data_IF_207864012425
#
_entry.id   IF_207864012425
#
_cell.length_a   1.000
_cell.length_b   1.000
_cell.length_c   1.000
_cell.angle_alpha   90.00
_cell.angle_beta   90.00
_cell.angle_gamma   90.00
#
_symmetry.space_group_name_H-M   'P 1'
#
loop_
_entity.id
_entity.type
_entity.pdbx_description
1 polymer ?
#
# COMPACT_ATOMS: atom_id res chain seq x y z
N UNK A 1 20.17 -17.31 43.11
CA UNK A 1 20.14 -17.65 42.20
C UNK A 1 19.01 -17.76 41.94
N UNK A 2 17.65 -17.57 42.68
CA UNK A 2 16.53 -18.16 42.46
C UNK A 2 15.40 -16.89 41.51
N UNK A 3 16.09 -15.55 42.00
CA UNK A 3 15.47 -14.41 41.16
C UNK A 3 15.82 -14.45 39.85
N UNK A 4 17.05 -14.91 39.33
CA UNK A 4 17.25 -14.92 38.06
C UNK A 4 16.52 -16.19 36.81
N UNK A 5 16.69 -17.18 37.55
CA UNK A 5 15.63 -18.42 37.27
C UNK A 5 14.24 -18.06 37.29
N UNK A 6 13.44 -17.03 38.14
CA UNK A 6 11.95 -16.73 38.18
C UNK A 6 12.12 -15.44 36.94
N UNK A 7 12.98 -14.60 36.97
CA UNK A 7 12.64 -13.91 35.68
C UNK A 7 12.80 -14.39 34.07
N UNK A 8 13.56 -15.34 33.73
CA UNK A 8 14.25 -15.96 32.81
C UNK A 8 12.72 -16.89 32.16
N UNK A 9 11.97 -17.56 33.44
CA UNK A 9 11.08 -18.71 33.03
C UNK A 9 9.92 -17.20 32.77
N UNK A 10 9.51 -16.24 33.40
CA UNK A 10 8.12 -15.20 32.84
C UNK A 10 8.69 -14.88 31.73
N UNK A 11 10.01 -14.17 31.59
CA UNK A 11 10.23 -13.65 29.78
C UNK A 11 9.54 -14.83 29.19
N UNK A 12 10.14 -15.97 28.79
CA UNK A 12 9.92 -17.18 28.47
C UNK A 12 7.89 -17.62 27.98
N UNK A 13 7.34 -17.10 28.95
CA UNK A 13 6.00 -17.39 28.63
C UNK A 13 5.28 -16.51 28.31
N UNK A 14 6.20 -14.96 28.48
CA UNK A 14 5.97 -13.53 27.58
C UNK A 14 5.89 -13.67 26.49
N UNK A 15 7.02 -14.14 25.72
CA UNK A 15 7.55 -14.80 24.71
C UNK A 15 6.44 -15.77 23.97
N UNK A 16 6.32 -16.71 24.38
CA UNK A 16 5.32 -17.59 24.07
C UNK A 16 3.97 -17.07 23.99
N UNK A 17 3.18 -16.16 24.59
CA UNK A 17 2.22 -15.76 24.41
C UNK A 17 2.20 -14.76 22.97
N UNK A 18 3.58 -13.66 22.94
CA UNK A 18 3.39 -12.86 21.65
C UNK A 18 3.33 -13.93 20.55
N UNK A 19 4.24 -14.70 20.40
CA UNK A 19 4.33 -15.67 19.42
C UNK A 19 3.15 -16.67 18.86
N UNK A 20 1.62 -16.38 20.01
CA UNK A 20 1.01 -17.40 19.87
C UNK A 20 -0.22 -16.29 19.29
N UNK A 21 0.35 -15.15 19.78
CA UNK A 21 -0.89 -13.97 19.20
C UNK A 21 -0.54 -13.22 18.08
N UNK A 22 1.03 -13.72 17.35
CA UNK A 22 1.36 -13.23 16.28
C UNK A 22 0.59 -14.58 15.51
N UNK A 23 0.92 -15.49 16.02
CA UNK A 23 0.80 -16.95 14.85
C UNK A 23 -1.07 -17.35 14.40
N UNK A 24 -1.71 -16.86 15.27
CA UNK A 24 -3.14 -16.60 15.28
C UNK A 24 -3.76 -15.08 14.69
N UNK A 25 -2.82 -14.42 13.60
CA UNK A 25 -2.80 -13.10 13.20
C UNK A 25 -3.20 -12.12 14.36
N UNK A 26 -3.38 -11.99 15.37
CA UNK A 26 -3.07 -10.87 16.14
C UNK A 26 -2.40 -10.19 16.28
N UNK A 27 -1.77 -9.68 15.44
CA UNK A 27 -0.75 -8.51 15.13
C UNK A 27 -0.77 -7.42 15.90
N UNK A 28 -1.65 -7.01 16.37
CA UNK A 28 -1.93 -5.63 17.44
C UNK A 28 -1.38 -6.19 18.58
N UNK A 29 -1.83 -7.05 19.38
CA UNK A 29 -1.97 -8.22 20.80
C UNK A 29 -0.27 -8.21 20.56
N UNK A 30 0.10 -9.36 19.42
CA UNK A 30 1.66 -9.40 19.60
C UNK A 30 2.64 -8.20 20.15
N UNK A 31 2.25 -7.25 18.38
CA UNK A 31 3.01 -6.16 19.45
C UNK A 31 3.78 -5.53 20.44
N UNK A 32 2.11 -5.45 21.35
CA UNK A 32 1.85 -5.11 22.51
C UNK A 32 2.52 -5.73 23.20
N UNK A 33 2.48 -7.10 22.91
CA UNK A 33 3.31 -8.17 24.13
C UNK A 33 4.67 -8.17 23.89
N UNK A 34 5.24 -8.07 22.59
CA UNK A 34 6.49 -7.85 22.47
C UNK A 34 7.08 -6.75 23.05
N UNK A 35 7.12 -5.14 22.86
CA UNK A 35 6.69 -4.21 24.06
C UNK A 35 7.15 -4.19 25.60
N UNK A 36 6.05 -5.02 25.70
CA UNK A 36 6.32 -5.11 27.19
C UNK A 36 7.63 -5.94 27.67
N UNK A 37 7.58 -7.27 27.13
CA UNK A 37 8.98 -7.88 26.62
C UNK A 37 9.80 -7.15 26.87
N UNK A 38 10.34 -6.60 25.99
CA UNK A 38 11.34 -5.44 25.40
C UNK A 38 11.85 -4.64 26.69
N UNK A 39 10.42 -3.95 27.30
CA UNK A 39 10.41 -2.76 28.40
C UNK A 39 10.78 -3.35 29.55
N UNK A 40 10.73 -4.44 30.15
CA UNK A 40 10.85 -5.04 31.11
C UNK A 40 12.30 -6.15 31.24
N UNK A 41 12.61 -6.51 29.85
CA UNK A 41 13.70 -7.82 30.42
C UNK A 41 15.17 -7.66 29.23
N UNK A 42 14.53 -6.05 28.47
CA UNK A 42 15.37 -5.90 27.79
C UNK A 42 15.18 -6.39 26.21
N UNK A 43 15.80 -5.41 25.41
CA UNK A 43 15.56 -6.15 23.64
C UNK A 43 16.60 -6.90 22.98
N UNK A 44 16.23 -8.04 22.22
CA UNK A 44 17.47 -8.73 21.72
C UNK A 44 17.01 -8.63 20.07
N UNK A 45 18.30 -8.66 18.92
CA UNK A 45 18.10 -8.64 18.00
C UNK A 45 16.99 -9.12 17.19
N UNK A 46 16.58 -10.38 17.89
CA UNK A 46 15.49 -11.62 17.35
C UNK A 46 14.25 -10.91 17.87
N UNK A 47 13.89 -10.28 19.00
CA UNK A 47 12.87 -10.36 19.97
C UNK A 47 12.66 -8.66 19.15
N UNK A 48 13.51 -8.03 18.45
CA UNK A 48 13.27 -6.37 17.78
C UNK A 48 12.75 -6.89 16.39
N UNK A 49 13.40 -7.90 15.84
CA UNK A 49 12.68 -8.25 14.90
C UNK A 49 10.94 -9.01 14.84
N UNK A 50 10.90 -9.67 15.76
CA UNK A 50 9.55 -9.49 16.10
C UNK A 50 8.45 -8.84 16.15
N UNK A 51 8.88 -8.12 17.13
CA UNK A 51 8.32 -6.59 17.45
C UNK A 51 8.18 -5.80 15.98
N UNK A 52 9.08 -5.46 15.59
CA UNK A 52 9.03 -4.84 14.00
C UNK A 52 8.34 -5.72 12.96
N UNK A 53 8.46 -6.99 12.94
CA UNK A 53 7.26 -7.64 12.02
C UNK A 53 5.40 -7.54 12.77
N UNK A 54 5.58 -7.49 14.17
CA UNK A 54 4.16 -7.38 14.38
C UNK A 54 3.29 -5.77 14.19
N UNK A 55 4.49 -4.82 14.17
CA UNK A 55 4.28 -3.24 13.67
C UNK A 55 3.97 -3.17 12.58
N UNK A 56 4.49 -4.18 11.40
CA UNK A 56 4.53 -3.90 9.96
C UNK A 56 3.11 -4.19 9.90
N UNK A 57 3.03 -5.83 10.11
CA UNK A 57 1.92 -6.59 10.13
C UNK A 57 0.08 -5.99 10.62
N UNK A 58 0.45 -5.40 11.58
CA UNK A 58 -0.64 -4.49 12.33
C UNK A 58 -0.96 -3.00 11.71
N UNK A 59 0.29 -2.72 10.53
CA UNK A 59 -0.01 -1.46 9.45
C UNK A 59 0.72 -0.12 10.18
N UNK A 60 1.35 -0.62 11.73
CA UNK A 60 2.31 0.36 12.29
C UNK A 60 3.51 0.87 11.75
N UNK A 61 3.80 1.35 10.27
CA UNK A 61 4.80 1.00 9.42
C UNK A 61 5.76 1.99 10.00
N UNK A 62 5.35 3.37 10.58
CA UNK A 62 6.51 4.13 11.02
C UNK A 62 7.10 4.06 12.02
N UNK A 63 6.61 2.89 13.29
CA UNK A 63 7.25 2.42 14.27
C UNK A 63 8.01 1.27 13.50
N UNK A 64 7.23 0.39 12.71
CA UNK A 64 8.01 -0.67 12.37
C UNK A 64 9.54 -0.50 11.47
N UNK A 65 9.41 0.49 10.94
CA UNK A 65 11.04 1.24 10.38
C UNK A 65 11.64 1.86 11.45
N UNK A 66 11.53 2.54 12.28
CA UNK A 66 12.28 2.58 13.62
C UNK A 66 12.89 1.76 14.22
N UNK A 67 12.25 0.57 14.27
CA UNK A 67 12.56 -1.20 15.17
C UNK A 67 13.79 -1.49 14.00
N UNK A 68 13.47 -1.46 12.81
CA UNK A 68 14.50 -2.64 11.35
C UNK A 68 15.01 -1.49 11.20
N UNK A 69 15.65 -0.42 11.53
CA UNK A 69 16.56 0.47 11.56
C UNK A 69 17.39 0.43 12.66
N UNK A 70 16.96 0.37 13.89
CA UNK A 70 17.52 0.20 15.32
C UNK A 70 18.12 -1.25 14.92
N UNK A 71 17.78 -2.11 14.49
CA UNK A 71 18.17 -3.65 14.49
C UNK A 71 19.74 -3.96 13.07
N UNK A 72 19.27 -2.55 11.53
CA UNK A 72 20.52 -2.17 11.10
C UNK A 72 21.59 -1.72 11.58
N UNK A 73 21.79 -0.86 12.23
CA UNK A 73 22.20 -0.41 13.24
C UNK A 73 23.63 -0.98 14.50
N UNK A 74 22.42 -2.11 14.78
CA UNK A 74 23.17 -2.81 15.97
C UNK A 74 24.55 -4.04 14.89
N UNK A 75 25.36 -4.31 15.76
CA UNK A 75 26.57 -4.96 15.09
C UNK A 75 25.98 -6.67 14.63
N UNK A 76 24.78 -6.91 15.16
CA UNK A 76 23.73 -8.43 14.70
C UNK A 76 23.09 -7.78 13.22
N UNK A 77 23.49 -6.51 12.75
CA UNK A 77 22.91 -6.58 11.23
C UNK A 77 23.02 -7.70 10.71
N UNK A 78 22.22 -8.41 9.55
CA UNK A 78 22.33 -9.27 8.35
C UNK A 78 21.26 -8.89 7.96
N UNK A 79 21.28 -10.04 6.87
CA UNK A 79 20.16 -9.95 5.04
C UNK A 79 18.77 -9.73 5.52
N UNK A 80 17.85 -10.81 6.77
CA UNK A 80 17.17 -10.72 7.36
C UNK A 80 16.25 -9.13 7.79
N UNK A 81 16.90 -8.31 8.50
CA UNK A 81 16.66 -6.62 8.30
C UNK A 81 16.90 -6.02 7.29
N UNK A 82 17.77 -6.34 6.50
CA UNK A 82 17.80 -5.67 5.06
C UNK A 82 16.38 -6.13 3.64
N UNK A 83 15.97 -7.64 4.55
CA UNK A 83 14.63 -8.47 3.45
C UNK A 83 13.69 -7.33 3.83
N UNK A 84 13.43 -7.31 5.28
CA UNK A 84 12.04 -7.20 6.20
C UNK A 84 11.96 -5.61 5.48
N UNK A 85 12.77 -4.41 5.82
CA UNK A 85 13.26 -3.20 5.38
C UNK A 85 12.40 -2.95 3.98
N UNK A 86 13.04 -3.94 3.30
CA UNK A 86 12.91 -3.98 1.44
C UNK A 86 10.95 -4.25 1.45
N UNK A 87 10.97 -5.53 2.23
CA UNK A 87 8.94 -5.80 2.74
C UNK A 87 8.03 -4.27 2.96
N UNK A 88 8.80 -3.66 3.75
CA UNK A 88 8.32 -2.55 4.75
C UNK A 88 8.19 -1.23 3.52
N UNK A 89 9.26 -1.41 2.72
CA UNK A 89 8.77 -0.28 1.83
C UNK A 89 8.17 -0.54 0.52
N UNK A 90 8.20 -1.77 0.29
CA UNK A 90 7.57 -2.14 -0.88
C UNK A 90 5.46 -1.95 -0.27
N UNK A 91 5.07 -2.18 0.90
CA UNK A 91 3.45 -2.32 1.09
C UNK A 91 3.07 -0.69 0.90
N UNK A 92 5.18 -0.04 1.76
CA UNK A 92 4.71 2.03 1.67
C UNK A 92 4.38 2.35 -0.08
N UNK A 93 4.68 1.11 -0.84
CA UNK A 93 4.47 2.16 -2.22
C UNK A 93 5.56 2.05 -2.79
N UNK A 94 7.00 2.41 -2.42
CA UNK A 94 7.90 3.09 -2.79
C UNK A 94 9.07 1.98 -3.34
N UNK A 95 8.43 1.46 -4.25
CA UNK A 95 9.48 0.24 -5.12
C UNK A 95 10.82 0.91 -5.34
N UNK A 96 11.73 1.83 -5.32
CA UNK A 96 12.78 2.17 -5.82
C UNK A 96 13.56 1.67 -4.40
N UNK A 97 12.80 2.34 -3.15
CA UNK A 97 13.66 1.59 -1.95
C UNK A 97 13.59 0.51 -1.68
N UNK A 98 12.54 0.01 -1.78
CA UNK A 98 12.27 -1.63 -1.85
C UNK A 98 13.60 -2.48 -2.43
N UNK A 99 13.34 -1.94 -3.72
CA UNK A 99 15.08 -2.76 -4.88
C UNK A 99 16.34 -2.16 -3.96
N UNK A 100 16.53 -1.29 -3.46
CA UNK A 100 17.75 -0.79 -2.54
C UNK A 100 17.85 -1.49 -1.29
N UNK A 101 16.96 -2.25 -0.66
CA UNK A 101 16.89 -2.34 0.61
C UNK A 101 17.08 -4.06 0.32
N UNK A 102 16.13 -4.90 -0.80
CA UNK A 102 16.59 -5.84 -1.63
C UNK A 102 18.19 -6.35 -1.75
N UNK A 103 18.74 -5.18 -2.47
CA UNK A 103 19.66 -5.25 -2.97
C UNK A 103 21.16 -5.47 -1.70
N UNK A 104 20.89 -4.70 -1.29
CA UNK A 104 21.42 -4.95 0.47
C UNK A 104 21.23 -6.22 1.01
N UNK A 105 20.09 -6.95 1.35
CA UNK A 105 20.04 -7.97 1.45
C UNK A 105 20.84 -9.20 0.73
N UNK A 106 21.06 -8.86 -0.59
CA UNK A 106 21.66 -10.17 -1.49
C UNK A 106 22.88 -9.66 -1.29
N UNK A 107 23.61 -8.44 -1.31
CA UNK A 107 25.12 -8.14 -0.70
C UNK A 107 25.44 -8.77 0.75
N UNK A 108 24.37 -8.87 1.53
CA UNK A 108 24.64 -9.41 3.31
C UNK A 108 24.59 -11.38 3.25
N UNK A 109 23.97 -11.74 2.24
CA UNK A 109 23.82 -12.96 2.07
C UNK A 109 23.81 -13.55 0.35
N UNK A 110 24.65 -13.69 -0.33
CA UNK A 110 24.82 -14.27 -1.54
C UNK A 110 24.78 -15.31 -2.38
N UNK A 111 23.73 -16.04 -1.20
CA UNK A 111 23.28 -17.58 -1.37
C UNK A 111 22.17 -16.88 -2.21
N UNK A 112 22.04 -18.20 -3.47
CA UNK A 112 20.82 -18.40 -4.59
C UNK A 112 19.51 -18.18 -4.11
N UNK A 113 19.54 -18.66 -3.02
CA UNK A 113 18.12 -19.31 -1.93
C UNK A 113 17.71 -17.59 -1.32
N UNK A 114 18.50 -16.71 -0.94
CA UNK A 114 18.50 -15.87 -0.47
C UNK A 114 17.08 -15.59 -1.19
N UNK A 115 15.71 -15.24 -0.18
CA UNK A 115 14.43 -14.43 -0.99
C UNK A 115 14.32 -13.09 -1.67
N UNK A 116 15.38 -12.13 -1.17
CA UNK A 116 15.34 -11.38 -1.64
C UNK A 116 15.17 -11.13 -3.29
N UNK A 117 16.06 -12.29 -4.26
CA UNK A 117 16.14 -12.38 -5.59
C UNK A 117 14.64 -12.34 -5.69
N UNK A 118 13.65 -13.05 -5.45
CA UNK A 118 12.30 -13.38 -5.86
C UNK A 118 11.53 -12.05 -5.50
N UNK A 119 11.77 -10.84 -4.53
CA UNK A 119 11.39 -10.17 -4.61
C UNK A 119 12.04 -8.94 -5.58
N UNK A 120 13.37 -8.20 -5.90
CA UNK A 120 13.67 -7.84 -6.76
C UNK A 120 13.35 -8.53 -8.61
N UNK A 121 13.02 -9.51 -8.66
CA UNK A 121 12.26 -10.23 -10.07
C UNK A 121 10.85 -9.63 -9.99
N UNK A 122 10.27 -9.95 -8.96
CA UNK A 122 8.37 -9.69 -9.14
C UNK A 122 8.34 -7.86 -9.04
N UNK A 123 8.93 -7.37 -8.35
CA UNK A 123 8.79 -5.76 -8.40
C UNK A 123 9.36 -5.05 -10.28
N UNK A 124 10.34 -6.12 -10.35
CA UNK A 124 11.02 -5.63 -12.15
C UNK A 124 9.59 -6.11 -13.27
N UNK A 125 9.07 -7.21 -12.88
CA UNK A 125 7.83 -7.60 -13.57
C UNK A 125 6.75 -6.80 -13.13
N UNK A 126 6.49 -6.20 -11.91
CA UNK A 126 5.46 -5.32 -11.57
C UNK A 126 5.28 -4.15 -12.27
N UNK A 127 6.66 -3.60 -12.14
CA UNK A 127 6.93 -2.15 -13.31
C UNK A 127 6.70 -2.26 -14.60
N UNK A 128 7.39 -3.14 -14.82
CA UNK A 128 6.85 -3.54 -16.99
C UNK A 128 5.47 -3.54 -17.27
N UNK A 129 4.61 -4.66 -16.20
CA UNK A 129 3.62 -4.54 -16.54
C UNK A 129 2.76 -3.19 -16.05
N UNK A 130 2.87 -2.29 -15.62
CA UNK A 130 2.67 -0.94 -15.25
C UNK A 130 2.97 -0.17 -16.13
N UNK A 131 4.03 0.09 -16.77
CA UNK A 131 4.39 0.77 -18.06
C UNK A 131 3.50 0.09 -19.31
N UNK A 132 3.56 -0.95 -19.52
CA UNK A 132 3.22 -1.89 -20.94
C UNK A 132 1.25 -0.77 -20.65
N UNK A 133 0.99 -1.46 -19.18
CA UNK A 133 -0.79 -0.55 -19.40
C UNK A 133 -0.67 0.86 -19.03
N UNK A 134 0.30 1.55 -18.90
CA UNK A 134 0.29 2.93 -19.42
C UNK A 134 0.23 3.38 -20.43
N UNK A 135 1.22 2.50 -20.60
CA UNK A 135 1.24 2.90 -22.98
C UNK A 135 -0.36 3.04 -23.72
N UNK A 136 -0.86 1.28 -22.63
CA UNK A 136 -1.91 1.08 -23.77
C UNK A 136 -3.35 2.10 -23.16
N UNK A 137 -3.24 2.40 -22.18
CA UNK A 137 -4.18 3.71 -21.54
C UNK A 137 -4.12 4.83 -22.41
N UNK A 138 -2.81 5.02 -22.38
CA UNK A 138 -2.48 6.47 -23.57
C UNK A 138 -3.12 6.09 -24.78
N UNK A 139 -2.93 4.91 -25.51
CA UNK A 139 -3.15 5.00 -26.62
C UNK A 139 -4.68 4.87 -26.82
N UNK A 140 -5.08 4.60 -26.14
CA UNK A 140 -7.12 4.34 -25.95
C UNK A 140 -7.63 5.57 -25.95
N UNK A 141 -7.19 6.48 -24.56
CA UNK A 141 -7.31 7.88 -24.77
C UNK A 141 -7.36 8.96 -25.67
N UNK A 142 -6.11 8.72 -27.09
CA UNK A 142 -5.79 9.22 -28.03
C UNK A 142 -6.65 8.82 -29.51
N UNK A 143 -7.09 7.60 -29.27
CA UNK A 143 -8.23 7.05 -30.24
C UNK A 143 -9.85 7.88 -29.57
N UNK A 144 -9.91 7.94 -28.55
CA UNK A 144 -11.01 8.43 -27.89
C UNK A 144 -11.30 10.05 -28.28
N UNK A 145 -10.09 10.65 -27.99
CA UNK A 145 -9.82 12.02 -28.31
C UNK A 145 -9.48 12.50 -30.18
N UNK A 146 -9.43 11.84 -30.88
CA UNK A 146 -9.50 11.32 -32.42
C UNK A 146 -10.82 11.15 -32.69
N UNK A 147 -11.62 10.39 -32.13
CA UNK A 147 -13.46 10.33 -32.48
C UNK A 147 -13.97 11.35 -31.91
N UNK A 148 -13.97 12.36 -30.98
CA UNK A 148 -14.94 13.56 -30.47
C UNK A 148 -15.82 14.17 -31.81
N UNK A 149 -17.42 13.35 -32.03
CA UNK A 149 -17.59 14.24 -33.58
C UNK A 149 -16.92 15.79 -33.60
N UNK A 150 -17.04 16.24 -34.08
CA UNK A 150 -16.99 17.96 -35.05
C UNK A 150 -18.67 18.40 -34.06
N UNK A 151 -18.13 19.18 -33.37
CA UNK A 151 -19.53 19.70 -32.40
C UNK A 151 -20.03 21.23 -34.07
N UNK A 152 -20.47 20.63 -35.13
CA UNK A 152 -21.22 21.55 -35.92
C UNK A 152 -21.60 22.76 -34.76
N UNK A 153 -21.23 23.74 -35.26
CA UNK A 153 -21.80 24.52 -34.58
C UNK A 153 -22.89 25.66 -34.87
N UNK A 154 -23.84 24.94 -34.48
CA UNK A 154 -25.18 25.54 -35.01
C UNK A 154 -25.16 27.09 -35.05
N UNK A 155 -25.50 27.99 -35.72
CA UNK A 155 -25.17 29.24 -35.58
C UNK A 155 -27.07 29.20 -34.78
N UNK A 156 -27.11 30.12 -33.77
CA UNK A 156 -28.37 30.49 -32.98
C UNK A 156 -29.30 30.89 -34.19
N UNK A 157 -30.81 30.59 -34.67
CA UNK A 157 -31.18 30.47 -35.57
C UNK A 157 -31.61 31.69 -35.63
N UNK A 158 -30.47 32.34 -37.03
CA UNK A 158 -31.17 33.74 -37.42
C UNK A 158 -32.37 34.44 -37.40
N UNK A 159 -32.72 35.63 -36.76
CA UNK A 159 -33.96 35.76 -36.60
C UNK A 159 -34.87 35.98 -37.61
N UNK A 160 -35.69 34.95 -37.96
CA UNK A 160 -37.34 35.21 -38.63
C UNK A 160 -38.39 34.01 -38.45
N UNK A 161 -38.87 33.99 -37.06
CA UNK A 161 -39.42 33.52 -36.47
C UNK A 161 -41.10 34.31 -37.07
N UNK A 162 -41.49 34.21 -37.91
CA UNK A 162 -42.31 34.78 -38.30
C UNK A 162 -43.87 34.91 -37.17
N UNK A 163 -43.94 36.07 -37.00
CA UNK A 163 -45.46 36.55 -35.60
C UNK A 163 -45.90 35.43 -35.40
N UNK A 164 -46.46 34.73 -36.68
CA UNK A 164 -47.30 33.42 -36.90
C UNK A 164 -46.71 32.05 -36.26
N UNK A 165 -45.47 31.97 -36.19
CA UNK A 165 -44.77 30.70 -35.27
C UNK A 165 -44.89 31.03 -34.32
N UNK A 166 -44.77 31.91 -33.39
CA UNK A 166 -44.74 32.78 -31.98
C UNK A 166 -46.28 32.31 -31.71
N UNK A 167 -47.38 32.56 -32.51
CA UNK A 167 -48.21 32.64 -32.19
C UNK A 167 -48.81 31.14 -32.03
N UNK A 168 -48.79 30.40 -33.35
CA UNK A 168 -49.03 29.07 -33.00
C UNK A 168 -48.20 27.88 -31.86
N UNK A 169 -47.22 28.68 -31.84
CA UNK A 169 -46.86 27.77 -29.93
C UNK A 169 -47.55 28.28 -29.15
N UNK A 170 -47.35 29.36 -28.84
CA UNK A 170 -48.45 29.64 -27.69
C UNK A 170 -49.70 29.40 -27.74
N UNK A 171 -50.20 29.02 -28.88
CA UNK A 171 -51.45 28.66 -29.05
C UNK A 171 -51.55 27.01 -28.44
N UNK A 172 -50.70 26.36 -28.87
CA UNK A 172 -50.30 25.08 -28.85
C UNK A 172 -49.69 24.58 -27.08
N UNK A 173 -49.25 25.82 -26.32
CA UNK A 173 -49.09 25.79 -24.85
C UNK A 173 -49.84 26.01 -23.80
N UNK A 174 -50.88 26.73 -24.48
CA UNK A 174 -52.00 27.29 -23.40
C UNK A 174 -53.39 25.92 -24.07
N UNK A 175 -53.40 25.29 -25.28
CA UNK A 175 -53.85 23.70 -25.12
C UNK A 175 -53.51 22.49 -24.08
N UNK A 176 -52.18 22.39 -24.14
CA UNK A 176 -51.55 21.77 -23.69
C UNK A 176 -51.90 21.91 -21.93
N UNK A 177 -51.76 23.26 -21.67
CA UNK A 177 -51.85 23.63 -19.91
C UNK A 177 -53.41 22.95 -19.23
N UNK A 178 -54.11 23.27 -20.01
CA UNK A 178 -56.12 22.68 -19.76
C UNK A 178 -56.16 21.56 -20.01
N UNK A 179 -55.56 20.58 -20.35
CA UNK A 179 -55.80 19.02 -20.39
C UNK A 179 -55.44 18.43 -19.21
N UNK A 180 -55.63 18.84 -18.06
CA UNK A 180 -55.86 18.15 -16.56
C UNK A 180 -56.73 16.68 -16.82
N UNK A 181 -56.58 15.43 -17.20
CA UNK A 181 -56.60 14.59 -16.27
C UNK A 181 -55.73 13.32 -16.90
#
# INVERSE_FOLDING_TARGET
MCQNVIFKKKRREYILRADNERDNGNSDQAAALYQIIIDRWGATPGLLMQYGNALKDSASFKQAENIYKQVWMSPHRNADVALQLGHLMKIQGNSVKALEWYNRSIDLDKSITNPAHIECKNLDRSSKEAEENRIKIEKINDEKQQNIPEVRHIPPPTDSLNLRDRIVLCQLYEQLKFRRI
#
